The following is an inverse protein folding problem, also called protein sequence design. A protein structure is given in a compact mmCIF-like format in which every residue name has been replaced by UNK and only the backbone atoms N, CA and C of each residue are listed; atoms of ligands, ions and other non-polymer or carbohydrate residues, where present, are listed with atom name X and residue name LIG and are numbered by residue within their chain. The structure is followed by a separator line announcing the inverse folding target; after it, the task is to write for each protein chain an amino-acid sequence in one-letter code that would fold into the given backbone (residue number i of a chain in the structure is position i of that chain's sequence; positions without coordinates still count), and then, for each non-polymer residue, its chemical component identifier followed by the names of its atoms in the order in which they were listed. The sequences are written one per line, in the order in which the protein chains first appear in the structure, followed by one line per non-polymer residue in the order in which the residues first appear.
data_IF_624917079344
#
_entry.id   IF_624917079344
#
_cell.length_a   1.000
_cell.length_b   1.000
_cell.length_c   1.000
_cell.angle_alpha   90.00
_cell.angle_beta   90.00
_cell.angle_gamma   90.00
#
_symmetry.space_group_name_H-M   'P 1'
#
loop_
_entity.id
_entity.type
_entity.pdbx_description
1 polymer ?
#
# COMPACT_ATOMS: atom_id res chain seq x y z
N UNK A 1 -25.23 -19.76 4.70
CA UNK A 1 -23.59 -19.81 4.19
C UNK A 1 -22.66 -19.13 5.09
N UNK A 2 -22.09 -19.17 6.05
CA UNK A 2 -21.35 -18.58 6.56
C UNK A 2 -20.11 -18.11 6.27
N UNK A 3 -20.41 -16.58 5.86
CA UNK A 3 -19.15 -15.67 4.83
C UNK A 3 -17.60 -16.15 5.62
N UNK A 4 -16.71 -17.02 5.01
CA UNK A 4 -15.46 -16.70 5.22
C UNK A 4 -15.02 -15.54 5.07
N UNK A 5 -14.68 -14.85 5.96
CA UNK A 5 -14.03 -13.23 6.31
C UNK A 5 -12.92 -13.64 5.28
N UNK A 6 -13.18 -12.34 4.25
CA UNK A 6 -12.77 -12.37 2.87
C UNK A 6 -11.23 -11.77 2.96
N UNK A 7 -11.32 -10.50 3.83
CA UNK A 7 -10.32 -9.70 4.22
C UNK A 7 -9.02 -10.64 4.45
N UNK A 8 -9.06 -11.35 5.59
CA UNK A 8 -7.72 -12.37 6.16
C UNK A 8 -6.95 -13.18 4.66
N UNK A 9 -8.37 -13.75 3.90
CA UNK A 9 -8.09 -14.78 2.71
C UNK A 9 -7.21 -14.10 1.87
N UNK A 10 -7.63 -12.42 1.45
CA UNK A 10 -6.78 -11.61 0.82
C UNK A 10 -5.95 -11.49 1.06
N UNK A 11 -5.54 -10.78 2.38
CA UNK A 11 -4.32 -10.54 2.93
C UNK A 11 -3.26 -11.72 3.24
N UNK A 12 -3.46 -12.37 2.89
CA UNK A 12 -2.05 -13.76 3.18
C UNK A 12 -2.11 -14.41 1.43
N UNK A 13 -3.35 -14.26 0.56
CA UNK A 13 -3.10 -14.22 -0.64
C UNK A 13 -1.75 -13.37 -1.44
N UNK A 14 -2.17 -11.94 -1.28
CA UNK A 14 -0.90 -10.69 -1.08
C UNK A 14 0.50 -10.47 -0.88
N UNK A 15 0.04 -11.10 0.57
CA UNK A 15 1.58 -11.55 1.18
C UNK A 15 2.55 -13.05 0.44
N UNK A 16 1.65 -13.79 0.28
CA UNK A 16 2.28 -15.05 -0.32
C UNK A 16 2.61 -14.75 -2.25
N UNK A 17 1.80 -13.94 -3.00
CA UNK A 17 2.33 -13.70 -4.25
C UNK A 17 3.49 -12.03 -4.12
N UNK A 18 3.44 -12.01 -3.21
CA UNK A 18 4.60 -10.75 -3.03
C UNK A 18 5.93 -11.37 -2.35
N UNK A 19 5.94 -12.68 -1.77
CA UNK A 19 6.88 -12.90 -1.30
C UNK A 19 7.40 -14.05 -2.77
N UNK A 20 6.98 -14.58 -3.45
CA UNK A 20 6.84 -15.08 -4.88
C UNK A 20 7.48 -13.59 -5.78
N UNK A 21 7.27 -13.08 -5.44
CA UNK A 21 7.56 -11.75 -6.29
C UNK A 21 9.08 -11.24 -6.00
N UNK A 22 9.61 -11.17 -4.67
CA UNK A 22 11.03 -11.24 -3.89
C UNK A 22 11.66 -12.52 -4.21
N UNK A 23 11.54 -13.30 -4.32
CA UNK A 23 11.91 -14.36 -4.75
C UNK A 23 12.62 -14.67 -5.97
N UNK A 24 11.73 -14.24 -7.04
CA UNK A 24 12.05 -13.81 -7.92
C UNK A 24 13.14 -13.17 -8.28
N UNK A 25 13.51 -12.10 -7.37
CA UNK A 25 14.25 -10.69 -7.75
C UNK A 25 15.69 -11.24 -7.80
N UNK A 26 16.59 -10.67 -9.13
CA UNK A 26 18.09 -10.50 -8.83
C UNK A 26 18.63 -9.69 -7.90
N UNK A 27 20.14 -9.63 -6.97
CA UNK A 27 20.06 -8.38 -6.34
C UNK A 27 20.08 -6.78 -6.97
N UNK A 28 20.26 -6.57 -8.12
CA UNK A 28 20.19 -5.17 -8.62
C UNK A 28 18.09 -4.53 -8.44
N UNK A 29 17.65 -5.47 -8.27
CA UNK A 29 16.18 -4.98 -7.86
C UNK A 29 15.78 -5.21 -6.98
N UNK A 30 16.56 -5.94 -5.82
CA UNK A 30 16.06 -5.27 -4.32
C UNK A 30 17.06 -4.11 -4.14
N UNK A 31 17.94 -4.06 -4.72
CA UNK A 31 18.28 -2.16 -4.12
C UNK A 31 18.01 -1.10 -5.05
N UNK A 32 16.84 -1.59 -5.82
CA UNK A 32 16.27 -0.42 -7.07
C UNK A 32 14.89 0.61 -6.23
N UNK A 33 15.10 1.89 -6.65
CA UNK A 33 13.91 2.81 -6.23
C UNK A 33 12.60 1.89 -6.39
N UNK A 34 11.96 2.18 -4.99
CA UNK A 34 10.45 1.78 -4.67
C UNK A 34 9.42 2.99 -5.38
N UNK A 35 7.80 2.74 -5.23
CA UNK A 35 7.39 4.17 -5.44
C UNK A 35 7.22 4.62 -3.90
N UNK A 36 7.65 4.33 -2.53
CA UNK A 36 8.09 4.90 -1.22
C UNK A 36 8.98 5.46 -1.22
N UNK A 37 8.79 7.07 -1.54
CA UNK A 37 10.06 8.26 -1.47
C UNK A 37 11.37 7.57 -0.33
N UNK A 38 12.22 7.63 -0.84
CA UNK A 38 13.65 7.35 -0.08
C UNK A 38 13.75 5.68 0.23
N UNK A 39 12.59 5.01 -0.45
CA UNK A 39 12.74 3.19 0.24
C UNK A 39 13.24 2.32 -1.28
N UNK A 40 13.95 1.72 -1.08
CA UNK A 40 14.23 0.64 -1.99
C UNK A 40 13.57 -0.39 -1.79
N UNK A 41 13.34 -1.61 -2.54
CA UNK A 41 12.81 -2.93 -2.54
C UNK A 41 12.86 -3.67 -1.37
N UNK A 42 14.31 -3.27 -1.20
CA UNK A 42 14.48 -3.86 0.41
C UNK A 42 13.85 -3.25 1.37
N UNK A 43 13.76 -1.94 1.53
CA UNK A 43 12.78 -1.18 2.73
C UNK A 43 11.81 -1.08 2.57
N UNK A 44 11.12 -1.55 1.54
CA UNK A 44 9.56 -1.80 1.77
C UNK A 44 9.63 -3.37 2.29
N UNK A 45 10.22 -4.31 1.32
CA UNK A 45 10.08 -5.67 2.37
C UNK A 45 10.35 -5.60 3.66
N UNK A 46 11.45 -5.24 4.23
CA UNK A 46 11.72 -4.76 5.55
C UNK A 46 10.66 -4.71 6.20
N UNK A 47 9.72 -2.84 5.95
CA UNK A 47 8.91 -2.93 6.32
C UNK A 47 7.21 -3.67 6.40
N UNK A 48 7.58 -4.66 5.52
CA UNK A 48 6.32 -5.37 5.77
C UNK A 48 6.59 -6.98 6.41
N UNK A 49 8.03 -6.67 6.60
CA UNK A 49 8.62 -7.84 7.43
C UNK A 49 8.24 -7.65 9.09
N UNK A 50 8.64 -6.25 9.58
CA UNK A 50 8.57 -5.77 11.04
C UNK A 50 7.16 -5.38 11.55
N UNK A 51 6.85 -4.80 10.63
CA UNK A 51 5.61 -3.56 11.00
C UNK A 51 4.13 -4.72 11.66
N UNK A 52 3.82 -5.52 11.04
CA UNK A 52 2.98 -6.31 11.55
C UNK A 52 2.84 -6.92 12.75
N UNK A 53 4.45 -7.40 13.22
CA UNK A 53 4.75 -7.83 14.63
C UNK A 53 5.57 -7.05 15.73
N UNK A 54 5.10 -5.62 15.42
CA UNK A 54 5.99 -4.51 15.92
C UNK A 54 4.96 -4.74 17.48
N UNK A 55 5.39 -5.22 18.82
CA UNK A 55 4.75 -4.96 20.00
C UNK A 55 4.38 -3.58 20.29
N UNK A 56 3.25 -3.28 21.11
CA UNK A 56 2.89 -2.53 21.80
C UNK A 56 3.92 -1.27 22.45
N UNK A 57 5.01 -2.00 23.15
CA UNK A 57 6.07 -1.85 24.02
C UNK A 57 7.04 -1.00 22.68
N UNK A 58 7.11 -2.24 22.47
CA UNK A 58 8.49 -1.57 21.43
C UNK A 58 8.12 -0.99 20.14
N UNK A 59 6.87 -0.59 19.84
CA UNK A 59 6.32 0.11 18.94
C UNK A 59 6.18 2.27 20.32
N UNK A 60 5.88 1.69 21.12
CA UNK A 60 5.91 3.15 22.31
C UNK A 60 7.57 3.48 22.33
N UNK A 61 8.24 2.65 22.62
CA UNK A 61 9.68 3.20 22.70
C UNK A 61 10.42 3.60 21.11
N UNK A 62 9.97 3.01 19.77
CA UNK A 62 10.37 3.49 18.63
C UNK A 62 9.79 5.19 18.60
N UNK A 63 8.54 5.10 18.75
CA UNK A 63 7.65 6.54 18.26
C UNK A 63 8.54 7.81 19.35
N UNK A 64 9.20 7.72 20.64
CA UNK A 64 9.61 8.33 21.84
C UNK A 64 11.17 8.58 20.92
N UNK A 65 11.92 7.69 20.42
CA UNK A 65 13.19 7.85 20.00
C UNK A 65 12.92 8.57 18.41
N UNK A 66 11.69 8.37 18.21
CA UNK A 66 12.00 9.67 16.81
C UNK A 66 10.66 10.32 16.65
N UNK A 67 11.04 10.70 17.82
CA UNK A 67 10.22 12.14 18.44
C UNK A 67 8.77 12.53 18.07
N UNK A 68 7.98 11.49 18.53
CA UNK A 68 6.67 11.11 18.30
C UNK A 68 5.98 11.40 16.62
N UNK A 69 6.74 11.40 15.66
CA UNK A 69 6.43 10.91 14.34
C UNK A 69 6.87 9.93 13.70
N UNK A 70 5.65 9.21 13.48
CA UNK A 70 5.11 7.59 13.07
C UNK A 70 5.80 7.71 11.48
N UNK A 71 5.80 8.67 10.81
CA UNK A 71 5.67 8.62 9.48
C UNK A 71 7.64 8.72 9.94
N UNK A 72 8.68 9.28 10.75
CA UNK A 72 9.86 8.95 11.02
C UNK A 72 10.28 7.50 11.64
N UNK A 73 9.40 7.56 12.06
CA UNK A 73 9.82 5.54 12.80
C UNK A 73 9.69 4.83 11.35
N UNK A 74 8.17 4.89 11.46
CA UNK A 74 8.50 3.60 9.92
C UNK A 74 9.31 3.83 9.14
N UNK A 75 9.99 5.11 8.34
CA UNK A 75 10.99 5.37 7.99
C UNK A 75 12.50 4.77 7.76
N UNK A 76 12.61 4.86 9.78
CA UNK A 76 13.93 4.64 9.93
C UNK A 76 14.41 3.08 10.20
N UNK A 77 13.04 2.89 10.98
CA UNK A 77 12.44 1.41 11.03
C UNK A 77 12.67 0.44 10.27
N UNK A 78 12.39 0.81 8.67
CA UNK A 78 12.73 0.34 7.39
C UNK A 78 13.95 -0.04 7.15
N UNK A 79 14.71 0.97 7.16
CA UNK A 79 15.64 1.05 6.78
C UNK A 79 16.91 0.16 7.65
N UNK A 80 16.88 0.67 9.11
CA UNK A 80 17.51 -0.29 9.86
C UNK A 80 17.26 -1.19 10.02
N UNK A 81 16.04 -2.36 9.42
CA UNK A 81 16.01 -3.15 9.59
C UNK A 81 16.20 -4.10 8.21
N UNK A 82 16.40 -3.18 6.91
CA UNK A 82 16.68 -3.79 6.23
C UNK A 82 18.39 -4.50 6.42
N UNK A 83 18.94 -3.57 7.27
CA UNK A 83 20.42 -4.35 7.55
C UNK A 83 20.87 -5.86 7.78
N UNK A 84 19.33 -6.86 8.06
CA UNK A 84 19.31 -7.53 8.27
C UNK A 84 19.52 -8.97 7.62
N UNK A 85 19.60 -8.37 6.27
CA UNK A 85 19.59 -9.36 4.77
C UNK A 85 18.06 -9.96 4.36
N UNK A 86 18.26 -10.10 3.43
CA UNK A 86 17.14 -10.80 2.19
C UNK A 86 16.59 -12.00 2.79
N UNK A 87 16.96 -13.10 3.32
CA UNK A 87 17.05 -14.44 3.81
C UNK A 87 16.29 -13.93 5.49
N UNK A 88 16.54 -13.01 5.41
CA UNK A 88 15.76 -12.92 7.87
C UNK A 88 14.38 -12.34 6.96
N UNK A 89 14.70 -11.28 6.04
CA UNK A 89 13.46 -10.62 5.47
C UNK A 89 12.31 -11.78 4.87
N UNK A 90 12.70 -12.82 4.27
CA UNK A 90 11.72 -13.34 3.35
C UNK A 90 11.19 -14.51 4.61
N UNK A 91 11.89 -14.92 5.64
CA UNK A 91 11.58 -15.48 6.57
C UNK A 91 10.21 -15.13 7.69
N UNK A 92 10.48 -13.91 8.05
CA UNK A 92 9.72 -12.60 8.82
C UNK A 92 8.16 -12.91 8.14
N UNK A 93 8.54 -12.22 6.44
CA UNK A 93 7.71 -12.51 5.91
C UNK A 93 6.45 -13.65 5.33
N UNK A 94 7.06 -14.63 5.42
CA UNK A 94 6.86 -16.06 5.30
C UNK A 94 5.97 -16.19 6.46
N UNK A 95 6.39 -15.70 8.12
CA UNK A 95 5.74 -16.16 8.95
C UNK A 95 4.70 -15.24 9.24
N UNK A 96 4.90 -13.93 8.60
CA UNK A 96 3.63 -12.77 9.05
C UNK A 96 2.46 -13.60 7.76
N UNK A 97 2.74 -14.26 6.84
CA UNK A 97 1.76 -14.64 5.91
C UNK A 97 1.19 -15.84 6.40
N UNK A 98 2.09 -17.06 7.37
CA UNK A 98 1.52 -18.02 7.76
C UNK A 98 0.29 -17.80 9.52
N UNK A 99 1.26 -17.08 9.81
CA UNK A 99 0.35 -16.52 11.40
C UNK A 99 -0.51 -15.32 10.99
N UNK A 100 -0.92 -14.67 10.40
CA UNK A 100 -1.95 -13.83 9.96
C UNK A 100 -1.42 -12.46 10.50
N UNK A 101 -0.01 -12.20 10.91
CA UNK A 101 0.24 -11.32 11.98
C UNK A 101 -0.42 -9.87 11.06
N UNK A 102 -0.50 -8.67 12.14
CA UNK A 102 -0.76 -7.64 12.21
C UNK A 102 -1.00 -6.61 13.34
N UNK A 103 -0.33 -5.57 13.47
CA UNK A 103 -0.32 -4.87 14.87
C UNK A 103 -1.71 -5.25 15.88
N UNK A 104 -1.73 -5.28 16.94
CA UNK A 104 -2.67 -5.51 17.79
C UNK A 104 -2.96 -3.92 17.73
N UNK A 105 -5.07 -3.81 17.23
CA UNK A 105 -5.76 -2.91 17.46
C UNK A 105 -5.58 -1.51 16.12
N UNK A 106 -4.93 -2.38 14.98
CA UNK A 106 -5.35 -2.46 13.71
C UNK A 106 -6.22 -2.73 13.29
N UNK A 107 -7.18 -2.08 12.69
CA UNK A 107 -7.82 -3.15 11.48
C UNK A 107 -7.53 -4.00 10.47
N UNK A 108 -8.35 -5.20 9.93
CA UNK A 108 -7.61 -6.36 9.42
C UNK A 108 -7.93 -5.38 7.73
N UNK A 109 -8.66 -4.65 7.32
CA UNK A 109 -8.72 -3.95 6.15
C UNK A 109 -7.06 -3.31 6.08
N UNK A 110 -6.63 -2.77 7.16
CA UNK A 110 -5.42 -2.03 7.11
C UNK A 110 -3.88 -3.28 6.57
N UNK A 111 -3.76 -4.45 7.01
CA UNK A 111 -3.27 -5.64 6.88
C UNK A 111 -3.12 -5.98 5.17
N UNK A 112 -4.46 -5.87 4.38
CA UNK A 112 -4.79 -6.03 3.31
C UNK A 112 -4.18 -4.41 2.78
N UNK A 113 -4.26 -3.29 3.06
CA UNK A 113 -3.94 -1.84 2.83
C UNK A 113 -2.46 -2.31 2.68
N UNK A 114 -1.76 -2.11 3.26
CA UNK A 114 -0.19 -2.57 3.39
C UNK A 114 0.50 -3.60 2.30
N UNK A 115 -0.39 -4.66 2.46
CA UNK A 115 0.42 -5.94 1.41
C UNK A 115 0.16 -5.32 0.03
N UNK A 116 -0.98 -5.03 -0.48
CA UNK A 116 -1.62 -4.74 -1.88
C UNK A 116 -0.98 -3.58 -2.10
N UNK A 117 -0.83 -2.50 -1.08
CA UNK A 117 0.18 -0.91 -1.53
C UNK A 117 1.59 -1.11 -2.12
N UNK A 118 1.67 -1.53 -0.47
CA UNK A 118 3.11 -2.06 -1.28
C UNK A 118 3.63 -3.28 -2.30
N UNK A 119 3.09 -3.99 -2.03
CA UNK A 119 3.30 -4.68 -3.46
C UNK A 119 3.54 -3.89 -4.40
N UNK A 120 2.53 -2.84 -4.78
CA UNK A 120 2.70 -2.05 -6.14
C UNK A 120 3.75 -0.81 -5.64
N UNK A 121 4.22 -0.52 -4.69
CA UNK A 121 5.56 0.08 -4.48
C UNK A 121 6.79 -0.44 -5.02
N UNK A 122 6.66 -1.55 -5.11
CA UNK A 122 7.62 -2.67 -5.62
C UNK A 122 7.73 -2.56 -6.93
N UNK A 123 6.28 -3.40 -7.21
CA UNK A 123 6.15 -4.21 -8.93
C UNK A 123 5.85 -3.09 -9.69
N UNK A 124 5.57 -1.98 -9.52
CA UNK A 124 5.41 -0.76 -10.77
C UNK A 124 6.53 -0.14 -11.16
N UNK A 125 7.40 0.07 -10.26
CA UNK A 125 8.63 0.92 -10.84
C UNK A 125 9.65 -0.26 -11.55
N UNK A 126 9.57 -2.18 -11.12
CA UNK A 126 9.86 -2.86 -11.63
C UNK A 126 9.87 -3.07 -13.31
N UNK A 127 8.74 -2.73 -13.49
CA UNK A 127 7.70 -2.95 -14.47
C UNK A 127 7.25 -4.41 -14.78
N UNK A 128 6.87 -5.14 -13.39
CA UNK A 128 6.46 -6.33 -13.44
C UNK A 128 5.15 -6.71 -13.29
N UNK A 129 4.40 -7.73 -14.16
CA UNK A 129 3.38 -8.12 -14.69
C UNK A 129 2.56 -8.29 -13.42
N UNK A 130 1.20 -8.30 -13.46
CA UNK A 130 0.51 -8.26 -12.17
C UNK A 130 -0.78 -7.35 -12.20
N UNK A 131 -2.08 -8.21 -11.57
CA UNK A 131 -2.82 -7.40 -11.29
C UNK A 131 -3.37 -7.62 -9.49
N UNK A 132 -4.17 -6.19 -8.85
CA UNK A 132 -4.81 -6.25 -7.95
C UNK A 132 -6.05 -7.28 -8.37
N UNK A 133 -6.34 -8.05 -7.14
CA UNK A 133 -7.37 -8.71 -7.17
C UNK A 133 -8.65 -7.76 -7.32
N UNK A 134 -9.78 -7.34 -7.87
CA UNK A 134 -10.52 -6.65 -7.99
C UNK A 134 -11.60 -6.73 -6.88
N UNK A 135 -11.42 -7.47 -6.14
CA UNK A 135 -12.49 -7.72 -4.60
C UNK A 135 -12.05 -7.01 -3.61
N UNK A 136 -10.00 -6.28 -3.81
CA UNK A 136 -9.38 -5.50 -3.17
C UNK A 136 -9.88 -4.15 -3.11
N UNK A 137 -10.37 -3.52 -4.57
CA UNK A 137 -10.72 -2.54 -4.93
C UNK A 137 -11.88 -1.73 -3.48
N UNK A 138 -13.02 -2.02 -3.55
CA UNK A 138 -14.01 -1.74 -2.64
C UNK A 138 -13.61 -1.31 -0.85
N UNK A 139 -13.08 -2.72 -0.34
CA UNK A 139 -12.73 -2.56 0.75
C UNK A 139 -11.49 -1.45 1.43
N UNK A 140 -10.10 -1.56 0.19
CA UNK A 140 -9.60 -0.41 0.15
C UNK A 140 -9.82 1.25 -0.08
N UNK A 141 -10.54 0.89 -1.03
CA UNK A 141 -11.28 2.10 -0.94
C UNK A 141 -11.95 3.05 0.01
N UNK A 142 -12.49 2.46 0.26
CA UNK A 142 -13.58 2.55 1.72
C UNK A 142 -12.77 3.21 2.82
N UNK A 143 -12.01 2.09 3.12
CA UNK A 143 -11.13 2.09 4.06
C UNK A 143 -9.76 3.69 4.01
N UNK A 144 -9.52 3.80 3.10
CA UNK A 144 -8.48 5.11 2.52
C UNK A 144 -9.45 6.78 2.69
N UNK A 145 -10.61 6.48 2.13
CA UNK A 145 -11.76 7.15 1.68
C UNK A 145 -12.27 7.69 3.63
N UNK A 146 -11.96 6.70 4.32
CA UNK A 146 -13.00 6.51 5.46
C UNK A 146 -12.43 6.98 6.37
N UNK A 147 -10.79 6.94 6.14
CA UNK A 147 -9.78 6.93 7.54
C UNK A 147 -9.78 8.65 7.39
N UNK A 148 -9.94 9.11 8.72
CA UNK A 148 -9.96 11.07 9.06
C UNK A 148 -8.13 11.26 9.33
N UNK A 149 -7.96 12.36 9.61
CA UNK A 149 -6.95 13.02 10.14
C UNK A 149 -7.10 12.86 11.82
N UNK A 150 -6.17 12.21 12.28
CA UNK A 150 -4.90 12.04 12.21
C UNK A 150 -4.08 10.93 11.17
N UNK A 151 -5.00 10.09 11.22
CA UNK A 151 -4.44 8.46 10.67
C UNK A 151 -4.37 8.21 9.72
N UNK A 152 -4.77 9.58 8.91
CA UNK A 152 -4.56 8.95 7.23
C UNK A 152 -3.17 9.36 6.64
N UNK A 153 -2.54 9.84 7.32
CA UNK A 153 -1.19 10.71 6.99
C UNK A 153 -0.44 9.61 6.52
N UNK A 154 -0.56 8.42 7.83
CA UNK A 154 0.11 7.20 7.66
C UNK A 154 -0.57 6.24 6.59
N UNK A 155 -1.52 6.62 5.92
CA UNK A 155 -2.38 6.00 4.68
C UNK A 155 -2.93 6.78 3.95
N UNK A 156 -1.07 7.34 3.35
CA UNK A 156 -1.43 8.06 2.05
C UNK A 156 -1.80 9.09 1.80
N UNK A 157 -2.30 9.69 2.83
CA UNK A 157 -2.73 11.08 3.47
C UNK A 157 -4.62 11.40 2.82
N UNK A 158 -4.88 11.96 2.51
CA UNK A 158 -6.67 12.19 2.08
C UNK A 158 -6.85 12.17 1.37
N UNK A 159 -6.83 10.85 0.80
CA UNK A 159 -7.42 10.75 -0.31
C UNK A 159 -9.04 11.57 -0.94
N UNK A 160 -9.50 11.84 0.37
CA UNK A 160 -10.95 12.20 -0.34
C UNK A 160 -10.49 14.29 -0.73
N UNK A 161 -9.20 14.51 -0.38
CA UNK A 161 -9.07 15.75 -0.64
C UNK A 161 -8.26 15.75 -2.18
N UNK A 162 -7.82 14.52 -2.27
CA UNK A 162 -7.24 14.22 -3.59
C UNK A 162 -8.35 14.09 -4.83
N UNK A 163 -9.49 13.43 -4.12
CA UNK A 163 -10.28 12.95 -5.53
C UNK A 163 -11.64 14.00 -5.41
N UNK A 164 -11.54 14.80 -4.55
CA UNK A 164 -12.75 16.40 -4.47
C UNK A 164 -13.53 16.05 -5.75
N UNK A 165 -14.23 16.07 -5.73
CA UNK A 165 -15.03 16.87 -6.96
C UNK A 165 -14.93 16.72 -8.73
N UNK A 166 -14.39 15.27 -8.39
CA UNK A 166 -14.40 14.13 -9.64
C UNK A 166 -15.31 12.52 -9.45
N UNK A 167 -15.67 11.85 -10.35
CA UNK A 167 -16.36 10.97 -10.02
C UNK A 167 -15.15 9.68 -10.67
N UNK A 168 -14.44 8.78 -9.99
CA UNK A 168 -13.90 7.63 -10.63
C UNK A 168 -14.89 6.68 -10.35
N UNK A 169 -14.15 5.83 -11.60
CA UNK A 169 -15.13 4.52 -12.27
C UNK A 169 -13.94 3.61 -12.95
N UNK A 170 -14.08 2.63 -11.70
CA UNK A 170 -13.53 1.45 -12.39
C UNK A 170 -13.84 0.74 -14.00
N UNK A 171 -12.80 0.50 -14.95
CA UNK A 171 -12.63 0.07 -15.98
C UNK A 171 -13.25 -1.60 -16.15
N UNK A 172 -12.52 -2.48 -15.09
CA UNK A 172 -12.17 -3.86 -14.59
C UNK A 172 -13.41 -4.42 -14.19
N UNK A 173 -14.10 -3.24 -12.90
CA UNK A 173 -14.89 -4.14 -11.67
C UNK A 173 -15.87 -3.23 -11.89
N UNK A 174 -17.09 -3.18 -11.52
CA UNK A 174 -18.40 -2.43 -11.15
C UNK A 174 -17.77 -1.71 -9.54
N UNK A 175 -17.16 -0.47 -9.71
CA UNK A 175 -16.55 0.41 -8.70
C UNK A 175 -17.08 1.69 -9.37
N UNK A 176 -17.39 2.62 -8.44
CA UNK A 176 -17.47 4.09 -8.63
C UNK A 176 -17.82 4.42 -7.78
N UNK A 177 -16.78 6.07 -7.40
CA UNK A 177 -16.90 6.93 -6.13
C UNK A 177 -17.04 7.93 -6.61
N UNK A 178 -17.21 9.20 -5.81
CA UNK A 178 -17.41 10.47 -5.72
C UNK A 178 -18.43 11.12 -7.02
N UNK A 179 -18.54 12.06 -6.92
CA UNK A 179 -19.43 13.12 -8.17
C UNK A 179 -18.37 14.14 -9.11
N UNK A 180 -19.02 14.48 -9.98
CA UNK A 180 -18.23 15.00 -11.04
C UNK A 180 -18.20 14.63 -12.67
N UNK A 181 -16.63 15.36 -13.01
CA UNK A 181 -16.35 14.76 -14.49
C UNK A 181 -15.83 13.62 -14.18
N UNK A 182 -16.33 12.31 -15.10
CA UNK A 182 -15.47 10.95 -14.83
C UNK A 182 -14.16 10.88 -14.74
N UNK A 183 -13.66 10.31 -14.35
CA UNK A 183 -12.25 10.10 -14.10
C UNK A 183 -12.24 7.97 -14.09
N UNK A 184 -11.98 7.43 -15.37
CA UNK A 184 -11.61 6.00 -15.69
C UNK A 184 -10.08 5.38 -15.41
N UNK A 185 -10.45 4.40 -14.84
CA UNK A 185 -8.90 3.44 -14.40
C UNK A 185 -9.04 2.49 -13.97
N UNK A 186 -8.60 1.27 -14.36
CA UNK A 186 -8.09 -0.16 -13.69
C UNK A 186 -8.44 0.57 -11.84
N UNK A 187 -8.87 -0.53 -11.59
CA UNK A 187 -9.11 -0.70 -10.27
C UNK A 187 -7.37 -0.81 -9.19
N UNK A 188 -6.48 -0.92 -10.42
CA UNK A 188 -4.54 -0.61 -9.24
C UNK A 188 -4.59 0.60 -9.68
N UNK A 189 -5.22 1.24 -11.04
CA UNK A 189 -4.71 2.75 -11.20
C UNK A 189 -5.70 3.58 -9.83
N UNK A 190 -6.76 3.08 -9.47
CA UNK A 190 -7.35 3.90 -8.81
C UNK A 190 -6.92 4.04 -7.52
N UNK A 191 -6.74 2.86 -7.16
CA UNK A 191 -5.61 2.39 -5.57
C UNK A 191 -4.18 3.11 -5.74
N UNK A 192 -3.80 3.03 -6.59
CA UNK A 192 -2.47 3.93 -6.66
C UNK A 192 -2.80 5.32 -6.30
N UNK A 193 -3.79 6.15 -7.12
CA UNK A 193 -4.05 7.65 -6.74
C UNK A 193 -4.74 7.41 -5.27
N UNK A 194 -5.69 7.00 -4.52
CA UNK A 194 -6.50 6.90 -3.43
C UNK A 194 -5.26 6.48 -2.27
N UNK A 195 -4.46 5.99 -2.68
CA UNK A 195 -3.49 6.01 -2.12
C UNK A 195 -2.36 6.97 -1.93
N UNK A 196 -2.29 7.85 -2.92
CA UNK A 196 -1.30 8.91 -2.98
C UNK A 196 -0.24 8.64 -3.55
N UNK A 197 0.11 7.47 -4.79
CA UNK A 197 0.92 7.25 -5.45
C UNK A 197 0.06 7.57 -6.69
N UNK A 198 1.08 8.75 -7.83
CA UNK A 198 0.54 8.24 -9.65
C UNK A 198 0.52 7.66 -10.34
N UNK A 199 -0.42 7.09 -11.04
CA UNK A 199 -0.69 6.38 -11.77
C UNK A 199 0.03 6.85 -13.01
N UNK A 200 0.43 5.98 -14.10
CA UNK A 200 0.99 6.17 -15.11
C UNK A 200 0.62 6.91 -15.91
N UNK A 201 1.26 8.12 -17.33
CA UNK A 201 0.09 8.25 -18.14
C UNK A 201 -0.35 7.92 -18.94
N UNK A 202 -1.49 7.72 -18.92
CA UNK A 202 -2.88 7.47 -19.83
C UNK A 202 -3.14 5.86 -19.43
N UNK A 203 -3.08 5.72 -17.90
CA UNK A 203 -3.40 5.00 -16.89
C UNK A 203 -4.76 5.56 -16.31
N UNK A 204 -5.34 6.93 -16.25
CA UNK A 204 -6.47 7.40 -15.92
C UNK A 204 -7.18 8.10 -17.30
N UNK A 205 -8.41 8.29 -17.56
CA UNK A 205 -8.76 8.92 -18.74
C UNK A 205 -10.05 9.53 -18.49
N UNK A 206 -10.80 10.15 -19.40
CA UNK A 206 -11.99 10.93 -18.90
C UNK A 206 -11.79 12.39 -19.15
N UNK A 207 -13.04 13.24 -18.59
CA UNK A 207 -12.86 14.58 -18.68
C UNK A 207 -12.58 15.24 -17.41
N UNK A 208 -12.45 14.22 -16.26
CA UNK A 208 -12.25 14.93 -15.08
C UNK A 208 -10.41 14.35 -14.52
N UNK A 209 -9.80 14.11 -15.42
CA UNK A 209 -8.10 13.54 -15.23
C UNK A 209 -7.49 15.13 -15.16
N UNK A 210 -7.75 16.63 -15.80
CA UNK A 210 -7.35 17.25 -15.82
C UNK A 210 -7.39 18.33 -14.42
N UNK A 211 -8.60 17.85 -13.86
CA UNK A 211 -8.84 18.26 -12.13
C UNK A 211 -8.13 17.29 -11.31
N UNK A 212 -7.95 16.43 -11.40
CA UNK A 212 -6.81 15.69 -10.43
C UNK A 212 -5.54 16.04 -10.73
N UNK A 213 -5.10 16.29 -11.95
CA UNK A 213 -3.89 16.83 -12.46
C UNK A 213 -3.10 17.71 -11.66
N UNK A 214 -4.05 18.65 -12.03
CA UNK A 214 -3.59 20.16 -11.09
C UNK A 214 -3.66 19.62 -9.38
N UNK A 215 -4.30 18.75 -8.67
CA UNK A 215 -4.20 18.44 -7.49
C UNK A 215 -2.53 17.38 -7.15
N UNK A 216 -2.61 16.66 -7.60
CA UNK A 216 -1.69 15.66 -7.76
C UNK A 216 0.01 16.59 -7.61
N UNK A 217 0.07 17.75 -8.25
CA UNK A 217 1.18 18.63 -8.18
C UNK A 217 2.21 18.30 -10.03
N UNK A 218 3.02 19.31 -9.98
CA UNK A 218 4.15 19.10 -11.41
C UNK A 218 4.76 17.14 -10.82
N UNK A 219 5.29 16.48 -11.63
CA UNK A 219 6.13 15.41 -11.83
C UNK A 219 7.41 16.31 -10.71
#
# INVERSE_FOLDING_TARGET
MTGTNVLPTLTRTHREGFIDTLESLGPDAWAAPSLCAGWRVVDVAAHLAWAPVLSAGAGAVAMVRHGFSMNRMIARSAVDWSSRGREAILDQLRDNARTGARPVGMPPVAALADAVVHGLDVRRPLGLPGHVPSESLAPLADFTLGTPWPMNAVVGGSARRRVAGVRLVATDVAWSYGHGPEVRGSAEALLLLLYGRRPEPGELTGPGVDTLAARLGAP
#
